data_IF_231393354462
#
_entry.id   IF_231393354462
#
_cell.length_a   1.000
_cell.length_b   1.000
_cell.length_c   1.000
_cell.angle_alpha   90.00
_cell.angle_beta   90.00
_cell.angle_gamma   90.00
#
_symmetry.space_group_name_H-M   'P 1'
#
loop_
_entity.id
_entity.type
_entity.pdbx_description
1 polymer ?
#
# COMPACT_ATOMS: atom_id res chain seq x y z
N UNK A 1 13.56 -19.68 -8.24
CA UNK A 1 12.83 -19.02 -7.47
C UNK A 1 12.64 -17.85 -7.94
N UNK A 2 13.11 -17.29 -9.03
CA UNK A 2 12.67 -16.21 -9.83
C UNK A 2 11.44 -15.73 -10.26
N UNK A 3 10.12 -16.19 -10.03
CA UNK A 3 9.03 -15.97 -10.30
C UNK A 3 8.27 -15.15 -9.24
N UNK A 4 8.79 -15.64 -8.13
CA UNK A 4 7.78 -14.80 -7.23
C UNK A 4 8.39 -13.43 -6.84
N UNK A 5 9.76 -13.45 -7.03
CA UNK A 5 10.32 -11.95 -7.13
C UNK A 5 9.43 -11.00 -7.96
N UNK A 6 9.17 -11.22 -9.01
CA UNK A 6 8.72 -10.63 -10.16
C UNK A 6 7.04 -10.44 -9.79
N UNK A 7 6.77 -11.34 -8.92
CA UNK A 7 4.90 -10.88 -8.59
C UNK A 7 5.09 -10.06 -7.71
N UNK A 8 6.19 -10.04 -6.62
CA UNK A 8 6.02 -9.43 -5.57
C UNK A 8 6.53 -7.83 -5.80
N UNK A 9 7.13 -7.34 -7.13
CA UNK A 9 7.78 -6.44 -7.51
C UNK A 9 6.32 -5.83 -8.23
N UNK A 10 5.50 -6.74 -8.85
CA UNK A 10 4.15 -6.02 -9.75
C UNK A 10 3.05 -5.63 -8.51
N UNK A 11 3.18 -6.34 -7.82
CA UNK A 11 1.85 -6.15 -6.86
C UNK A 11 2.41 -4.78 -6.52
N UNK A 12 3.91 -4.71 -5.38
CA UNK A 12 4.43 -3.56 -4.75
C UNK A 12 3.62 -2.45 -6.13
N UNK A 13 4.35 -2.53 -7.12
CA UNK A 13 4.06 -0.70 -8.37
C UNK A 13 2.49 -1.08 -8.02
N UNK A 14 1.87 -1.72 -8.19
CA UNK A 14 0.39 -1.74 -8.16
C UNK A 14 -0.05 -1.11 -6.96
N UNK A 15 0.54 -1.60 -5.83
CA UNK A 15 0.13 -0.31 -4.57
C UNK A 15 0.48 0.71 -4.66
N UNK A 16 1.75 1.31 -5.34
CA UNK A 16 2.36 2.39 -5.94
C UNK A 16 1.49 3.51 -6.51
N UNK A 17 1.18 2.26 -7.51
CA UNK A 17 0.05 3.54 -8.55
C UNK A 17 -0.77 3.78 -7.43
N UNK A 18 -1.63 3.10 -7.09
CA UNK A 18 -3.06 2.80 -6.48
C UNK A 18 -2.95 4.01 -5.15
N UNK A 19 -1.63 4.24 -4.08
CA UNK A 19 -1.30 4.72 -3.21
C UNK A 19 -1.77 6.48 -3.94
N UNK A 20 -0.59 6.49 -4.77
CA UNK A 20 -0.87 7.85 -5.99
C UNK A 20 -1.66 8.15 -6.16
N UNK A 21 -2.73 7.58 -6.58
CA UNK A 21 -4.14 7.86 -7.65
C UNK A 21 -4.94 7.98 -5.95
N UNK A 22 -5.02 7.61 -4.67
CA UNK A 22 -5.61 7.98 -3.16
C UNK A 22 -5.17 9.30 -2.95
N UNK A 23 -3.31 9.69 -3.14
CA UNK A 23 -3.28 11.07 -2.26
C UNK A 23 -3.34 11.79 -3.52
N UNK A 24 -3.71 12.10 -4.64
CA UNK A 24 -3.99 12.87 -5.78
C UNK A 24 -5.27 13.68 -5.33
N UNK A 25 -6.63 12.25 -5.13
CA UNK A 25 -7.96 13.09 -5.20
C UNK A 25 -7.76 13.56 -3.78
N UNK A 26 -7.39 13.04 -2.74
CA UNK A 26 -7.29 13.41 -1.52
C UNK A 26 -7.12 14.85 -1.70
N UNK A 27 -5.73 15.38 -2.27
CA UNK A 27 -5.16 16.83 -2.48
C UNK A 27 -6.22 18.00 -2.93
N UNK A 28 -6.93 17.03 -4.24
CA UNK A 28 -8.42 17.64 -4.59
C UNK A 28 -9.26 18.03 -3.84
N UNK A 29 -10.17 16.80 -3.12
CA UNK A 29 -11.19 16.98 -2.14
C UNK A 29 -10.92 17.98 -1.17
N UNK A 30 -9.50 18.30 -0.73
CA UNK A 30 -8.55 19.40 0.34
C UNK A 30 -9.96 20.65 0.14
N UNK A 31 -9.53 20.97 -1.64
CA UNK A 31 -10.15 22.01 -1.87
C UNK A 31 -11.85 22.11 -2.65
N UNK A 32 -12.33 20.86 -2.72
CA UNK A 32 -13.72 20.47 -3.30
C UNK A 32 -14.51 19.52 -2.62
N UNK A 33 -14.50 19.59 -1.24
CA UNK A 33 -15.09 18.46 -0.26
C UNK A 33 -16.50 17.98 -0.75
N UNK A 34 -17.32 18.82 -1.18
CA UNK A 34 -18.55 17.98 -1.89
C UNK A 34 -18.72 17.33 -2.89
N UNK A 35 -17.81 17.08 -3.78
CA UNK A 35 -17.48 16.73 -5.44
C UNK A 35 -17.69 15.29 -5.40
N UNK A 36 -19.14 15.02 -5.81
CA UNK A 36 -19.51 13.58 -5.23
C UNK A 36 -18.89 12.93 -6.55
N UNK A 37 -18.24 13.20 -7.50
CA UNK A 37 -17.52 12.22 -8.50
C UNK A 37 -16.14 11.92 -8.06
N UNK A 38 -15.17 13.06 -7.08
CA UNK A 38 -14.25 13.19 -6.52
C UNK A 38 -14.46 12.34 -5.60
N UNK A 39 -15.42 12.16 -4.89
CA UNK A 39 -15.56 11.50 -3.36
C UNK A 39 -15.51 9.55 -4.08
N UNK A 40 -16.46 9.24 -4.79
CA UNK A 40 -16.90 8.05 -5.04
C UNK A 40 -15.68 7.64 -6.01
N UNK A 41 -14.51 8.49 -6.65
CA UNK A 41 -13.14 7.85 -7.19
C UNK A 41 -12.41 7.94 -6.06
N UNK A 42 -12.34 8.50 -5.07
CA UNK A 42 -11.42 8.23 -3.62
C UNK A 42 -12.24 6.79 -3.00
N UNK A 43 -13.90 6.59 -2.97
CA UNK A 43 -13.90 5.14 -2.40
C UNK A 43 -12.97 4.35 -3.43
N UNK A 44 -13.91 4.34 -4.61
CA UNK A 44 -13.14 3.32 -5.37
C UNK A 44 -11.84 2.97 -5.16
N UNK A 45 -10.65 4.14 -5.33
CA UNK A 45 -9.04 3.77 -5.27
C UNK A 45 -8.88 3.17 -4.03
N UNK A 46 -9.53 3.78 -2.50
CA UNK A 46 -9.64 3.16 -1.10
C UNK A 46 -9.63 1.90 -1.13
N UNK A 47 -10.21 1.15 -1.57
CA UNK A 47 -10.95 0.09 -1.66
C UNK A 47 -9.35 -1.08 -2.12
N UNK A 48 -9.77 -0.92 -3.74
CA UNK A 48 -8.51 -1.00 -4.28
C UNK A 48 -7.28 -1.36 -3.69
N UNK A 49 -6.78 -0.01 -2.92
CA UNK A 49 -5.57 0.07 -2.07
C UNK A 49 -5.26 -1.43 -0.96
N UNK A 50 -6.69 -0.90 -0.42
CA UNK A 50 -6.67 -2.10 0.91
C UNK A 50 -6.72 -3.26 0.65
N UNK A 51 -6.95 -3.65 -0.30
CA UNK A 51 -7.26 -5.10 -1.52
C UNK A 51 -5.75 -5.26 -1.35
N UNK A 52 -5.07 -4.80 -2.23
CA UNK A 52 -3.45 -4.76 -2.70
C UNK A 52 -2.56 -4.74 -1.58
N UNK A 53 -2.51 -4.23 -0.52
CA UNK A 53 -2.19 -4.57 0.77
C UNK A 53 -2.15 -5.52 1.39
N UNK A 54 -3.48 -5.81 1.39
CA UNK A 54 -3.75 -7.54 1.90
C UNK A 54 -3.38 -8.05 1.40
N UNK A 55 -3.63 -8.42 0.26
CA UNK A 55 -3.07 -9.40 -0.60
C UNK A 55 -1.52 -9.94 -0.73
N UNK A 56 -0.47 -8.71 -0.45
CA UNK A 56 0.73 -8.38 -0.50
C UNK A 56 1.37 -8.61 0.94
N UNK A 57 0.55 -8.58 1.80
CA UNK A 57 0.64 -8.88 3.47
C UNK A 57 0.42 -10.31 3.83
N UNK A 58 -0.31 -11.24 3.14
CA UNK A 58 -0.40 -11.82 2.85
C UNK A 58 0.53 -13.07 2.17
N UNK A 59 1.29 -12.40 1.25
CA UNK A 59 2.26 -13.32 0.64
C UNK A 59 3.53 -12.72 1.14
N UNK A 60 4.18 -11.81 1.27
CA UNK A 60 5.40 -11.16 1.55
C UNK A 60 5.41 -10.46 3.11
N UNK A 61 4.58 -10.30 3.65
CA UNK A 61 4.70 -9.54 4.91
C UNK A 61 4.00 -8.16 5.05
N UNK A 62 3.91 -7.50 6.13
CA UNK A 62 3.12 -6.26 5.79
C UNK A 62 4.07 -5.00 5.22
N UNK A 63 3.90 -4.57 4.12
CA UNK A 63 4.35 -3.00 3.99
C UNK A 63 4.15 -1.87 4.66
N UNK A 64 3.07 -2.01 5.74
CA UNK A 64 2.89 -0.62 6.62
C UNK A 64 2.42 -1.47 8.50
N UNK A 65 2.79 -0.65 8.98
CA UNK A 65 2.59 -0.85 10.63
C UNK A 65 0.60 -1.02 10.42
N UNK A 66 0.08 -0.56 9.84
CA UNK A 66 -1.09 -0.67 10.00
C UNK A 66 -1.96 -2.13 9.18
N UNK A 67 -1.28 -2.69 8.83
CA UNK A 67 -1.63 -3.89 8.16
C UNK A 67 -0.50 -4.81 8.83
N UNK A 68 0.10 -4.88 9.37
CA UNK A 68 1.17 -5.51 10.44
C UNK A 68 0.02 -6.19 11.37
N UNK A 69 -0.23 -7.31 11.44
CA UNK A 69 -0.99 -8.07 12.51
C UNK A 69 0.36 -8.89 13.55
N UNK A 70 0.13 -8.66 14.57
CA UNK A 70 0.82 -9.32 15.80
C UNK A 70 0.43 -10.70 15.87
N UNK A 71 0.86 -11.93 15.55
CA UNK A 71 1.02 -13.23 15.82
C UNK A 71 2.31 -13.55 16.79
N UNK A 72 2.79 -14.86 16.89
CA UNK A 72 3.76 -15.29 17.58
C UNK A 72 5.27 -14.82 17.22
N UNK A 73 4.90 -14.00 15.57
CA UNK A 73 6.09 -12.97 15.40
C UNK A 73 5.84 -11.38 15.13
N UNK A 74 6.90 -10.59 15.21
CA UNK A 74 6.77 -9.63 14.79
C UNK A 74 6.96 -8.82 13.76
N UNK A 75 5.68 -9.35 12.09
CA UNK A 75 6.68 -9.41 10.89
C UNK A 75 7.18 -8.31 10.71
N UNK A 76 6.68 -7.38 10.54
CA UNK A 76 7.58 -6.07 10.61
C UNK A 76 8.85 -5.20 10.97
N UNK A 77 9.00 -5.91 12.01
CA UNK A 77 10.27 -6.25 12.49
C UNK A 77 11.75 -7.17 11.80
N UNK A 78 10.91 -7.71 11.11
CA UNK A 78 11.82 -8.99 10.82
C UNK A 78 11.70 -8.88 9.40
N UNK A 79 11.40 -7.41 8.51
CA UNK A 79 11.42 -7.34 7.35
C UNK A 79 12.74 -5.99 6.77
N UNK A 80 13.15 -6.19 5.90
CA UNK A 80 14.14 -4.95 5.90
C UNK A 80 13.55 -3.80 6.01
N UNK A 81 13.98 -2.84 6.81
CA UNK A 81 13.10 -1.40 6.96
C UNK A 81 13.73 -0.74 5.79
N UNK A 82 12.65 0.08 5.49
CA UNK A 82 12.73 1.11 4.32
C UNK A 82 14.34 1.66 4.12
N UNK A 83 14.19 2.27 5.43
CA UNK A 83 15.73 2.88 5.79
C UNK A 83 16.83 1.91 5.92
N UNK A 84 16.76 0.82 6.01
CA UNK A 84 18.27 -0.24 5.80
C UNK A 84 18.99 -0.16 4.52
N UNK A 85 18.81 0.90 3.70
CA UNK A 85 19.63 1.03 2.83
C UNK A 85 19.98 2.33 2.38
N UNK A 86 19.72 3.40 3.40
CA UNK A 86 20.61 4.32 3.35
C UNK A 86 21.64 4.57 3.58
N UNK A 87 22.61 4.14 2.84
CA UNK A 87 24.15 4.98 3.41
C UNK A 87 24.21 5.96 3.73
N UNK A 88 23.65 6.11 4.90
CA UNK A 88 24.47 7.63 5.37
C UNK A 88 25.67 8.08 5.02
#
# INVERSE_FOLDING_TARGET
MKGNQMEQMKLFQWINMVSFAVNDIVLYLDTHPMDQEALAYFNHFREVRMHALKEYESCYGPLTVDTAKPDQKWLWAMQPMPWEGGNC
#
